data_IF_481512123739
#
_entry.id   IF_481512123739
#
_cell.length_a   1.000
_cell.length_b   1.000
_cell.length_c   1.000
_cell.angle_alpha   90.00
_cell.angle_beta   90.00
_cell.angle_gamma   90.00
#
_symmetry.space_group_name_H-M   'P 1'
#
loop_
_entity.id
_entity.type
_entity.pdbx_description
1 polymer ?
#
# COMPACT_ATOMS: atom_id res chain seq x y z
N UNK A 1 -31.49 12.57 9.94
CA UNK A 1 -29.99 12.77 10.56
C UNK A 1 -28.94 13.38 8.96
N UNK A 2 -28.76 13.18 7.92
CA UNK A 2 -27.80 13.50 6.95
C UNK A 2 -28.53 14.64 7.02
N UNK A 3 -29.54 14.98 6.53
CA UNK A 3 -30.02 16.38 6.05
C UNK A 3 -30.15 17.25 6.57
N UNK A 4 -29.67 17.07 8.04
CA UNK A 4 -29.54 18.38 9.15
C UNK A 4 -27.95 19.00 9.03
N UNK A 5 -26.87 17.95 8.66
CA UNK A 5 -25.95 18.64 8.36
C UNK A 5 -25.53 19.13 7.09
N UNK A 6 -26.32 19.35 6.53
CA UNK A 6 -25.88 19.91 5.19
C UNK A 6 -25.15 19.43 3.95
N UNK A 7 -24.88 18.16 4.04
CA UNK A 7 -24.49 17.23 3.60
C UNK A 7 -25.20 16.86 1.97
N UNK A 8 -25.20 17.26 1.05
CA UNK A 8 -26.03 16.91 0.03
C UNK A 8 -25.43 15.47 -0.51
N UNK A 9 -25.65 14.95 -2.05
CA UNK A 9 -25.60 13.74 -2.50
C UNK A 9 -23.77 14.03 -2.83
N UNK A 10 -23.25 14.98 -3.19
CA UNK A 10 -21.64 15.30 -3.96
C UNK A 10 -21.00 15.70 -2.50
N UNK A 11 -21.48 15.75 -1.58
CA UNK A 11 -20.62 16.11 -0.63
C UNK A 11 -20.07 14.31 -0.25
N UNK A 12 -21.07 12.99 -0.31
CA UNK A 12 -20.84 12.16 0.28
C UNK A 12 -20.15 11.46 -0.96
N UNK A 13 -20.02 11.80 -2.01
CA UNK A 13 -19.12 11.22 -3.58
C UNK A 13 -17.38 11.88 -3.04
N UNK A 14 -17.58 12.75 -2.45
CA UNK A 14 -15.95 13.49 -2.23
C UNK A 14 -15.41 12.86 -0.63
N UNK A 15 -16.24 12.47 -0.11
CA UNK A 15 -15.75 11.80 1.22
C UNK A 15 -15.07 10.22 0.90
N UNK A 16 -16.58 9.75 -0.08
CA UNK A 16 -16.06 8.21 -0.09
C UNK A 16 -14.66 7.92 -1.30
N UNK A 17 -14.85 9.26 -1.62
CA UNK A 17 -13.31 9.09 -2.78
C UNK A 17 -11.74 9.36 -2.15
N UNK A 18 -12.17 10.28 -1.10
CA UNK A 18 -11.03 10.47 0.30
C UNK A 18 -10.87 9.10 0.73
N UNK A 19 -11.36 8.62 1.44
CA UNK A 19 -11.46 7.46 2.30
C UNK A 19 -11.30 6.37 1.40
N UNK A 20 -11.40 6.22 0.43
CA UNK A 20 -10.73 5.47 -0.70
C UNK A 20 -9.00 5.66 -1.58
N UNK A 21 -9.08 6.83 -1.61
CA UNK A 21 -7.12 7.00 -1.76
C UNK A 21 -6.56 6.91 -0.26
N UNK A 22 -7.37 7.38 0.85
CA UNK A 22 -6.54 6.86 2.05
C UNK A 22 -6.44 5.53 2.06
N UNK A 23 -7.44 4.34 1.78
CA UNK A 23 -7.51 3.27 2.37
C UNK A 23 -6.16 3.08 1.43
N UNK A 24 -6.78 2.84 0.23
CA UNK A 24 -5.49 2.44 -1.05
C UNK A 24 -3.91 3.01 -0.45
N UNK A 25 -3.87 3.71 0.02
CA UNK A 25 -2.31 4.37 0.56
C UNK A 25 -1.97 4.18 1.49
N UNK A 26 -2.23 3.58 2.37
CA UNK A 26 -2.32 2.57 3.34
C UNK A 26 -2.28 1.30 3.10
N UNK A 27 -3.41 0.19 2.61
CA UNK A 27 -3.72 -0.93 2.68
C UNK A 27 -2.24 -1.42 1.61
N UNK A 28 -1.87 -0.21 0.45
CA UNK A 28 -1.20 -1.35 -0.57
C UNK A 28 0.14 -1.50 0.18
N UNK A 29 0.88 -0.45 0.13
CA UNK A 29 1.92 -0.81 0.99
C UNK A 29 2.54 -1.97 2.38
N UNK A 30 1.03 -1.57 3.15
CA UNK A 30 1.15 -2.88 4.15
C UNK A 30 0.74 -4.01 3.74
N UNK A 31 0.22 -4.21 2.37
CA UNK A 31 0.02 -5.84 1.87
C UNK A 31 1.56 -5.63 1.16
N UNK A 32 2.00 -5.34 0.84
CA UNK A 32 3.49 -5.44 0.30
C UNK A 32 4.44 -5.48 1.11
N UNK A 33 4.60 -5.05 2.21
CA UNK A 33 5.36 -5.15 3.29
C UNK A 33 4.80 -6.97 4.40
N UNK A 34 3.82 -6.92 4.43
CA UNK A 34 3.38 -8.41 4.74
C UNK A 34 3.53 -9.44 3.71
N UNK A 35 3.81 -9.45 2.60
CA UNK A 35 4.39 -10.12 1.40
C UNK A 35 5.37 -10.46 1.39
N UNK A 36 6.70 -9.04 1.59
CA UNK A 36 7.87 -9.00 2.01
C UNK A 36 8.21 -10.34 3.35
N UNK A 37 7.80 -10.01 4.51
CA UNK A 37 8.37 -10.90 5.22
C UNK A 37 7.68 -11.64 5.21
N UNK A 38 6.87 -12.04 4.75
CA UNK A 38 6.48 -13.93 4.45
C UNK A 38 7.11 -14.24 3.12
N UNK A 39 7.84 -13.81 2.48
CA UNK A 39 8.81 -14.69 1.18
C UNK A 39 10.21 -14.50 1.85
N UNK A 40 10.87 -15.85 1.40
CA UNK A 40 11.81 -16.00 1.26
C UNK A 40 12.87 -15.62 0.50
N UNK A 41 13.81 -14.65 0.59
CA UNK A 41 14.66 -14.43 -0.82
C UNK A 41 15.99 -14.69 -0.74
N UNK A 42 16.61 -14.63 -1.85
CA UNK A 42 17.45 -15.21 -2.11
C UNK A 42 18.99 -14.44 -1.55
N UNK A 43 18.92 -13.12 -1.44
CA UNK A 43 20.33 -12.52 -1.05
C UNK A 43 20.11 -11.89 0.24
N UNK A 44 20.45 -12.11 1.37
CA UNK A 44 20.97 -12.06 3.27
C UNK A 44 20.05 -10.67 2.96
N UNK A 45 20.22 -9.64 2.04
CA UNK A 45 19.38 -8.06 2.58
C UNK A 45 18.38 -7.81 2.09
N UNK A 46 18.34 -8.86 0.85
CA UNK A 46 17.17 -8.13 0.10
C UNK A 46 15.49 -8.21 0.83
N UNK A 47 15.51 -8.68 1.48
CA UNK A 47 14.21 -8.50 2.31
C UNK A 47 14.18 -7.34 2.89
N UNK A 48 15.42 -7.25 3.66
CA UNK A 48 15.54 -5.29 4.41
C UNK A 48 15.45 -4.58 3.71
N UNK A 49 15.94 -4.85 2.04
CA UNK A 49 16.11 -3.85 1.21
C UNK A 49 14.57 -3.29 1.11
N UNK A 50 14.10 -3.90 0.86
CA UNK A 50 12.14 -4.26 0.29
C UNK A 50 11.60 -3.25 1.15
N UNK A 51 12.11 -3.74 2.62
CA UNK A 51 11.08 -3.08 3.50
C UNK A 51 11.59 -1.46 3.77
N UNK A 52 12.77 -1.48 3.56
CA UNK A 52 13.15 0.09 3.58
C UNK A 52 12.66 1.48 2.37
N UNK A 53 12.54 0.23 1.26
CA UNK A 53 11.59 0.71 0.29
C UNK A 53 10.55 0.98 0.10
N UNK A 54 9.61 0.12 0.60
CA UNK A 54 8.19 0.21 0.56
C UNK A 54 7.82 0.80 1.64
N UNK A 55 8.86 1.32 2.91
CA UNK A 55 8.24 1.89 3.91
C UNK A 55 8.55 3.18 3.82
N UNK A 56 9.41 3.58 3.21
CA UNK A 56 9.51 5.29 2.74
C UNK A 56 8.93 5.92 1.63
N UNK A 57 9.17 4.76 0.49
CA UNK A 57 8.26 5.31 -0.43
C UNK A 57 6.60 4.89 -0.65
N UNK A 58 6.22 4.32 0.35
CA UNK A 58 4.70 4.12 0.76
C UNK A 58 4.43 3.42 -0.94
N UNK A 59 3.16 4.06 -1.61
CA UNK A 59 2.91 3.25 -2.51
C UNK A 59 4.05 2.83 -3.82
N UNK A 60 4.68 3.97 -4.23
CA UNK A 60 5.38 3.98 -4.85
C UNK A 60 6.43 2.27 -4.63
N UNK A 61 7.26 2.52 -3.58
CA UNK A 61 7.71 1.18 -2.93
C UNK A 61 7.17 0.26 -3.28
N UNK A 62 5.68 -0.35 -2.85
CA UNK A 62 4.73 -1.10 -3.04
C UNK A 62 4.76 -1.75 -4.36
N UNK A 63 4.74 -0.85 -5.35
CA UNK A 63 4.62 -1.14 -6.56
C UNK A 63 6.38 -1.66 -7.13
N UNK A 64 7.29 -1.03 -7.12
CA UNK A 64 8.55 -1.18 -7.28
C UNK A 64 8.79 -2.41 -6.58
N UNK A 65 8.49 -3.23 -5.55
CA UNK A 65 8.21 -4.41 -4.60
C UNK A 65 7.60 -5.18 -5.78
N UNK A 66 6.69 -5.28 -6.32
CA UNK A 66 6.08 -6.22 -6.93
C UNK A 66 6.38 -6.66 -8.44
N UNK A 67 6.97 -5.53 -8.92
CA UNK A 67 7.18 -5.25 -10.60
C UNK A 67 8.97 -5.82 -10.65
N UNK A 68 9.71 -5.50 -9.64
CA UNK A 68 11.42 -6.06 -9.51
C UNK A 68 11.76 -7.01 -8.34
N UNK A 69 11.09 -6.74 -7.45
CA UNK A 69 11.57 -7.49 -5.89
C UNK A 69 11.04 -8.77 -6.13
N UNK A 70 9.54 -9.25 -6.98
CA UNK A 70 9.52 -10.85 -6.30
C UNK A 70 10.63 -11.45 -6.66
N UNK A 71 10.92 -10.75 -8.33
CA UNK A 71 11.77 -12.10 -8.69
C UNK A 71 13.15 -12.46 -7.93
N UNK A 72 13.57 -11.70 -6.95
CA UNK A 72 14.44 -12.25 -6.07
C UNK A 72 14.07 -12.86 -4.89
N UNK A 73 12.76 -13.61 -4.65
CA UNK A 73 12.34 -14.50 -3.73
C UNK A 73 13.39 -15.83 -4.46
N UNK A 74 13.26 -16.72 -3.10
CA UNK A 74 13.84 -18.47 -3.63
C UNK A 74 12.38 -18.96 -4.37
N UNK A 75 12.58 -19.20 -5.40
CA UNK A 75 11.36 -19.90 -6.12
C UNK A 75 11.02 -21.49 -4.89
#
# INVERSE_FOLDING_TARGET
MLALMGLGGQELILIFVALFILAVGLLVPIIALIDIIRSDFRGSNDKLIWVIVVLFLNIIGAVLYWAIGRNQRVA
#
